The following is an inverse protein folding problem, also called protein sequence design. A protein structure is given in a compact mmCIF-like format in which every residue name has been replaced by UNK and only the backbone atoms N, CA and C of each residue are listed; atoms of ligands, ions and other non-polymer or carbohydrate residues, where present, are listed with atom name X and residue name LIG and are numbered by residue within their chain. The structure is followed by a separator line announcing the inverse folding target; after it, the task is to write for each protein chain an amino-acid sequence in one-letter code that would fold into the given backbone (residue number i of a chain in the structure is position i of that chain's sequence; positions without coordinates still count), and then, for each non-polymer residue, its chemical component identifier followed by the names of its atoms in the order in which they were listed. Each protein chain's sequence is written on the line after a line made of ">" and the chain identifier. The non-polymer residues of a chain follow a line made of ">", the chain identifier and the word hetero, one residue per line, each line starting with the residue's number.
data_IF_070733150661
#
_entry.id   IF_070733150661
#
_cell.length_a   1.000
_cell.length_b   1.000
_cell.length_c   1.000
_cell.angle_alpha   90.00
_cell.angle_beta   90.00
_cell.angle_gamma   90.00
#
_symmetry.space_group_name_H-M   'P 1'
#
loop_
_entity.id
_entity.type
_entity.pdbx_description
1 polymer ?
#
# COMPACT_ATOMS: atom_id res chain seq x y z
N UNK A 1 -18.98 -2.25 10.45
CA UNK A 1 -20.11 -1.82 10.09
C UNK A 1 -20.41 -0.90 8.68
N UNK A 2 -20.42 -1.58 7.57
CA UNK A 2 -20.88 -0.78 6.40
C UNK A 2 -21.75 -1.97 5.57
N UNK A 3 -22.72 -2.39 6.72
CA UNK A 3 -24.01 -3.22 6.19
C UNK A 3 -25.43 -2.27 6.39
N UNK A 4 -25.36 -1.21 5.92
CA UNK A 4 -26.60 -0.48 6.80
C UNK A 4 -27.30 0.45 5.14
N UNK A 5 -26.05 0.67 4.10
CA UNK A 5 -26.01 1.41 2.81
C UNK A 5 -26.20 0.78 1.58
N UNK A 6 -27.29 -0.09 1.66
CA UNK A 6 -27.49 -0.35 -0.31
C UNK A 6 -29.27 -0.27 0.20
N UNK A 7 -29.67 0.46 -0.54
CA UNK A 7 -31.38 0.03 -0.88
C UNK A 7 -31.83 -1.07 -1.39
N UNK A 8 -33.38 -1.06 -1.40
CA UNK A 8 -33.89 -2.20 -2.53
C UNK A 8 -33.87 -2.07 -3.69
N UNK A 9 -32.99 -1.52 -4.64
CA UNK A 9 -33.20 -0.83 -5.71
C UNK A 9 -33.32 -1.19 -7.08
N UNK A 10 -32.98 -2.49 -6.71
CA UNK A 10 -33.21 -4.05 -7.95
C UNK A 10 -34.64 -4.04 -7.85
N UNK A 11 -35.83 -4.35 -7.06
CA UNK A 11 -37.04 -4.46 -7.05
C UNK A 11 -37.93 -3.19 -6.88
N UNK A 12 -37.15 -1.78 -6.63
CA UNK A 12 -37.93 -0.90 -7.16
C UNK A 12 -37.94 -0.40 -8.55
N UNK A 13 -36.81 -1.24 -9.62
CA UNK A 13 -36.88 -0.87 -10.43
C UNK A 13 -37.46 -1.55 -11.64
N UNK A 14 -38.08 -2.72 -10.98
CA UNK A 14 -39.39 -3.43 -11.41
C UNK A 14 -40.72 -3.20 -11.22
N UNK A 15 -40.94 -2.40 -10.34
CA UNK A 15 -41.99 -1.55 -9.65
C UNK A 15 -42.31 -0.67 -10.77
N UNK A 16 -41.32 0.18 -11.52
CA UNK A 16 -41.73 1.26 -11.94
C UNK A 16 -42.06 0.85 -13.47
N UNK A 17 -41.23 0.01 -13.80
CA UNK A 17 -41.77 -0.47 -15.31
C UNK A 17 -43.27 -0.01 -16.07
N UNK A 18 -44.11 -0.14 -15.72
CA UNK A 18 -45.60 0.79 -16.26
C UNK A 18 -45.84 1.92 -16.14
N UNK A 19 -45.34 3.11 -14.97
CA UNK A 19 -44.90 4.29 -15.16
C UNK A 19 -44.15 4.82 -16.40
N UNK A 20 -43.18 4.44 -16.29
CA UNK A 20 -41.93 5.25 -17.09
C UNK A 20 -42.29 5.53 -18.28
N UNK A 21 -43.07 4.55 -19.22
CA UNK A 21 -43.41 4.93 -20.55
C UNK A 21 -44.13 6.33 -20.87
N UNK A 22 -44.46 7.20 -19.90
CA UNK A 22 -45.18 8.77 -20.28
C UNK A 22 -43.53 9.80 -19.50
N UNK A 23 -42.64 9.83 -19.39
CA UNK A 23 -41.32 10.71 -19.61
C UNK A 23 -40.92 10.69 -21.13
N UNK A 24 -41.65 11.36 -21.87
CA UNK A 24 -40.80 11.46 -23.08
C UNK A 24 -39.10 12.25 -22.70
N UNK A 25 -38.36 11.56 -22.88
CA UNK A 25 -36.79 12.51 -23.19
C UNK A 25 -35.78 12.32 -22.13
N UNK A 26 -35.70 11.13 -20.85
CA UNK A 26 -34.78 11.05 -20.17
C UNK A 26 -34.36 10.13 -20.76
N UNK A 27 -32.58 10.19 -21.03
CA UNK A 27 -31.81 9.54 -21.60
C UNK A 27 -31.66 8.71 -20.44
N UNK A 28 -31.52 7.49 -20.43
CA UNK A 28 -31.79 6.36 -19.31
C UNK A 28 -29.86 6.47 -19.37
N UNK A 29 -29.54 6.19 -17.85
CA UNK A 29 -28.07 6.05 -17.50
C UNK A 29 -27.42 4.56 -18.49
N UNK A 30 -26.83 5.00 -19.09
CA UNK A 30 -26.25 3.50 -20.44
C UNK A 30 -25.41 2.28 -19.02
N UNK A 31 -25.81 1.13 -19.62
CA UNK A 31 -25.37 0.01 -19.20
C UNK A 31 -23.84 0.56 -18.92
N UNK A 32 -23.30 1.00 -19.80
CA UNK A 32 -21.76 1.30 -19.45
C UNK A 32 -21.48 1.88 -17.91
N UNK A 33 -22.23 2.11 -17.48
CA UNK A 33 -21.60 3.37 -15.91
C UNK A 33 -22.15 2.65 -15.23
N UNK A 34 -23.30 1.30 -15.07
CA UNK A 34 -23.67 0.53 -14.25
C UNK A 34 -22.28 -0.53 -14.30
N UNK A 35 -21.90 -0.75 -15.96
CA UNK A 35 -20.71 -1.64 -15.60
C UNK A 35 -19.67 -1.32 -14.87
N UNK A 36 -18.94 -0.22 -14.96
CA UNK A 36 -18.34 0.52 -14.07
C UNK A 36 -18.64 0.51 -12.85
N UNK A 37 -19.51 1.07 -12.42
CA UNK A 37 -19.74 1.01 -10.68
C UNK A 37 -19.40 -0.49 -10.29
N UNK A 38 -19.91 -1.52 -10.66
CA UNK A 38 -20.30 -2.71 -10.24
C UNK A 38 -18.76 -3.59 -10.44
N UNK A 39 -17.77 -2.88 -11.50
CA UNK A 39 -15.98 -3.66 -11.54
C UNK A 39 -15.37 -2.60 -10.06
N UNK A 40 -15.63 -1.16 -9.76
CA UNK A 40 -15.44 -0.64 -8.55
C UNK A 40 -15.76 -1.20 -7.50
N UNK A 41 -16.81 -1.67 -7.52
CA UNK A 41 -17.17 -2.46 -6.23
C UNK A 41 -16.26 -4.12 -5.84
N UNK A 42 -16.46 -4.43 -6.97
CA UNK A 42 -15.33 -5.83 -6.85
C UNK A 42 -13.88 -5.47 -6.40
N UNK A 43 -13.49 -4.58 -7.07
CA UNK A 43 -11.95 -4.49 -6.83
C UNK A 43 -11.79 -3.73 -5.05
N UNK A 44 -12.71 -3.42 -4.95
CA UNK A 44 -12.77 -2.77 -3.60
C UNK A 44 -13.16 -4.08 -2.77
N UNK A 45 -13.92 -4.58 -2.68
CA UNK A 45 -14.20 -6.00 -2.19
C UNK A 45 -13.24 -7.01 -1.75
N UNK A 46 -12.06 -6.82 -3.44
CA UNK A 46 -11.00 -8.02 -3.25
C UNK A 46 -9.79 -7.14 -2.21
N UNK A 47 -10.06 -5.86 -2.25
CA UNK A 47 -9.18 -5.12 -1.46
C UNK A 47 -9.06 -5.23 0.50
N UNK A 48 -10.92 -5.41 0.29
CA UNK A 48 -11.47 -5.42 1.62
C UNK A 48 -10.71 -6.68 2.27
N UNK A 49 -11.22 -7.80 1.54
CA UNK A 49 -10.99 -9.35 1.30
C UNK A 49 -9.35 -9.62 1.83
N UNK A 50 -8.57 -9.07 1.03
CA UNK A 50 -6.83 -9.11 1.84
C UNK A 50 -6.71 -8.69 2.92
N UNK A 51 -7.37 -7.45 3.18
CA UNK A 51 -7.37 -6.16 4.18
C UNK A 51 -7.79 -7.27 5.69
N UNK A 52 -8.84 -7.82 5.52
CA UNK A 52 -9.41 -8.89 6.28
C UNK A 52 -8.66 -10.25 6.77
N UNK A 53 -8.03 -10.82 5.87
CA UNK A 53 -7.99 -12.02 5.89
C UNK A 53 -6.42 -11.88 6.86
N UNK A 54 -6.45 -12.98 8.20
CA UNK A 54 -5.63 -13.08 9.18
C UNK A 54 -4.16 -13.41 9.11
N UNK A 55 -3.98 -13.27 7.61
CA UNK A 55 -2.59 -14.23 7.40
C UNK A 55 -2.06 -13.34 6.83
N UNK A 56 -3.19 -12.07 6.25
CA UNK A 56 -2.42 -10.92 6.29
C UNK A 56 -1.26 -9.88 6.75
N UNK A 57 -0.25 -9.56 6.44
CA UNK A 57 1.05 -8.61 7.56
C UNK A 57 1.07 -7.82 6.64
N UNK A 58 1.86 -6.57 7.79
CA UNK A 58 2.32 -5.46 7.16
C UNK A 58 3.86 -5.26 7.32
N UNK A 59 4.59 -5.19 6.43
CA UNK A 59 6.05 -4.83 6.23
C UNK A 59 6.30 -3.20 6.15
N UNK A 60 6.92 -2.91 7.47
CA UNK A 60 7.22 -1.42 7.53
C UNK A 60 8.87 -0.83 7.21
N UNK A 61 8.41 0.41 6.42
CA UNK A 61 10.14 0.60 5.71
C UNK A 61 10.04 2.08 6.16
N UNK A 62 11.17 2.28 6.88
CA UNK A 62 11.59 3.86 7.34
C UNK A 62 12.54 4.03 7.31
N UNK A 63 13.12 5.47 7.01
CA UNK A 63 14.67 6.06 7.16
C UNK A 63 14.65 5.85 8.74
N UNK A 64 15.85 5.55 8.96
CA UNK A 64 16.38 5.44 11.04
C UNK A 64 16.41 7.18 10.85
N UNK A 65 15.64 8.06 11.12
CA UNK A 65 15.55 9.64 11.61
C UNK A 65 14.25 9.67 12.48
N UNK A 66 14.12 10.88 12.94
CA UNK A 66 12.74 11.40 13.95
C UNK A 66 12.04 11.29 12.98
N UNK A 67 11.78 11.47 12.17
CA UNK A 67 10.81 11.41 11.31
C UNK A 67 10.09 10.05 11.00
N UNK A 68 10.65 9.47 10.49
CA UNK A 68 10.78 7.93 10.38
C UNK A 68 10.09 7.27 11.64
N UNK A 69 10.93 7.64 12.57
CA UNK A 69 10.58 7.05 14.25
C UNK A 69 8.67 7.32 14.87
N UNK A 70 8.54 8.68 14.38
CA UNK A 70 7.23 9.23 14.17
C UNK A 70 6.27 8.95 13.33
N UNK A 71 6.63 8.51 12.24
CA UNK A 71 5.50 8.09 11.11
C UNK A 71 5.48 6.17 11.54
N UNK A 72 7.09 5.50 12.12
CA UNK A 72 6.43 3.90 12.09
C UNK A 72 5.42 4.36 13.49
N UNK A 73 5.76 4.87 14.75
CA UNK A 73 4.75 4.93 15.68
C UNK A 73 3.29 4.94 15.25
N UNK A 74 3.48 6.37 15.01
CA UNK A 74 1.66 6.64 14.10
C UNK A 74 1.20 4.97 13.60
N UNK A 75 1.94 4.67 12.46
CA UNK A 75 1.42 4.25 11.89
C UNK A 75 1.24 2.73 12.35
N UNK A 76 2.45 2.31 13.15
CA UNK A 76 1.97 1.04 14.15
C UNK A 76 0.82 0.98 15.16
N UNK A 77 0.51 2.21 15.42
CA UNK A 77 -0.68 2.42 16.14
C UNK A 77 -1.82 2.42 15.34
N UNK A 78 -1.87 3.04 14.04
CA UNK A 78 -3.36 2.85 13.41
C UNK A 78 -3.63 1.02 12.48
N UNK A 79 -2.23 0.65 12.74
CA UNK A 79 -2.16 -0.64 12.52
C UNK A 79 -2.87 -1.65 13.59
N UNK A 80 -2.65 -1.35 14.43
CA UNK A 80 -2.83 -2.41 15.71
C UNK A 80 -4.52 -1.83 16.15
N UNK A 81 -4.97 -0.73 15.90
CA UNK A 81 -6.64 -0.29 15.64
C UNK A 81 -7.30 -1.12 14.95
N UNK A 82 -6.62 -1.71 13.60
CA UNK A 82 -7.55 -2.14 12.79
C UNK A 82 -6.85 -3.77 12.92
N UNK A 83 -6.32 -4.33 13.84
CA UNK A 83 -5.88 -5.45 14.10
C UNK A 83 -4.98 -5.89 12.66
N UNK A 84 -4.18 -5.67 11.90
CA UNK A 84 -2.99 -5.55 11.15
C UNK A 84 -1.98 -6.02 11.88
N UNK A 85 -1.45 -6.91 11.87
CA UNK A 85 0.03 -7.46 12.15
C UNK A 85 1.21 -6.83 11.56
N UNK A 86 2.20 -6.21 12.04
CA UNK A 86 3.55 -6.00 11.43
C UNK A 86 4.43 -7.18 11.33
N UNK A 87 4.89 -7.19 10.36
CA UNK A 87 5.98 -8.82 10.54
C UNK A 87 7.45 -8.11 10.29
N UNK A 88 7.55 -6.98 9.86
CA UNK A 88 9.18 -6.75 9.40
C UNK A 88 9.02 -5.33 9.82
N UNK A 89 10.26 -4.17 10.07
CA UNK A 89 10.52 -2.60 10.00
C UNK A 89 12.24 -2.89 8.75
N UNK A 90 11.59 -2.66 8.00
CA UNK A 90 12.98 -2.42 7.22
C UNK A 90 13.49 -1.00 7.53
N UNK A 91 14.60 -0.81 8.10
CA UNK A 91 15.28 0.29 8.12
C UNK A 91 16.08 0.37 6.68
N UNK A 92 14.99 1.91 6.19
CA UNK A 92 16.01 2.12 4.63
C UNK A 92 16.55 2.96 4.39
N UNK A 93 17.90 2.99 3.49
CA UNK A 93 18.12 4.60 3.37
C UNK A 93 19.68 4.69 4.79
N UNK A 94 20.16 3.40 5.50
CA UNK A 94 20.91 3.13 6.99
C UNK A 94 22.58 3.68 5.98
N UNK A 95 22.91 4.82 6.76
CA UNK A 95 23.85 5.40 6.23
C UNK A 95 25.51 4.55 6.90
N UNK A 96 26.30 4.85 5.64
CA UNK A 96 27.37 3.69 6.13
C UNK A 96 28.61 4.28 7.49
N UNK A 97 28.41 2.95 8.35
CA UNK A 97 28.76 3.49 9.83
C UNK A 97 30.52 4.28 10.04
N UNK A 98 30.76 3.75 8.57
CA UNK A 98 32.59 3.69 8.46
C UNK A 98 32.93 5.21 8.10
N UNK A 99 31.87 6.11 8.73
CA UNK A 99 32.00 8.17 7.63
C UNK A 99 33.47 8.64 8.94
N UNK A 100 34.62 9.36 8.31
CA UNK A 100 35.31 9.84 9.55
C UNK A 100 34.73 10.87 10.72
N UNK A 101 35.24 10.84 11.85
CA UNK A 101 34.66 11.34 12.96
C UNK A 101 34.92 13.04 12.87
N UNK A 102 33.62 13.78 12.89
CA UNK A 102 33.65 15.26 11.93
C UNK A 102 33.24 15.50 10.66
N UNK A 103 32.96 14.12 10.26
CA UNK A 103 31.89 14.24 9.19
C UNK A 103 30.97 15.09 9.38
N UNK A 104 29.96 15.95 8.45
CA UNK A 104 28.71 16.73 8.30
C UNK A 104 27.53 15.01 8.63
N UNK A 105 27.87 14.27 8.55
CA UNK A 105 27.00 12.45 8.72
C UNK A 105 27.16 12.19 10.42
N UNK A 106 28.00 12.83 11.39
CA UNK A 106 28.43 13.09 12.06
C UNK A 106 26.90 13.09 13.15
N UNK A 107 26.27 14.16 13.32
CA UNK A 107 24.57 14.23 13.68
C UNK A 107 23.68 12.78 13.12
N UNK A 108 23.58 13.29 11.95
CA UNK A 108 22.53 12.34 11.33
C UNK A 108 22.92 10.50 11.89
N UNK A 109 24.20 10.40 11.67
CA UNK A 109 24.82 8.87 12.29
C UNK A 109 24.34 8.75 13.38
N UNK A 110 24.44 9.84 14.77
CA UNK A 110 24.22 9.63 16.09
C UNK A 110 22.40 9.30 16.17
N UNK A 111 21.61 9.93 15.00
CA UNK A 111 20.11 9.73 15.17
C UNK A 111 20.06 8.53 14.82
N UNK A 112 21.02 7.77 13.70
CA UNK A 112 20.28 6.60 13.09
C UNK A 112 20.68 5.63 13.97
N UNK A 113 21.95 5.77 14.82
CA UNK A 113 22.11 4.57 15.72
C UNK A 113 20.89 4.60 16.80
N UNK A 114 20.20 6.01 17.46
CA UNK A 114 19.60 5.98 18.36
C UNK A 114 18.62 5.51 18.13
N UNK A 115 17.59 6.10 16.80
CA UNK A 115 16.59 5.42 16.26
C UNK A 115 16.36 3.97 15.88
N UNK A 116 17.07 3.37 15.44
CA UNK A 116 17.49 1.87 15.44
C UNK A 116 17.64 1.12 16.56
N UNK A 117 18.52 1.99 17.54
CA UNK A 117 18.39 1.25 18.67
C UNK A 117 17.19 1.14 19.26
N UNK A 118 16.28 1.92 19.18
CA UNK A 118 14.70 2.19 19.71
C UNK A 118 14.26 1.18 19.17
N UNK A 119 14.00 0.76 17.93
CA UNK A 119 13.45 0.32 16.87
C UNK A 119 13.95 -1.63 16.93
N UNK A 120 14.62 -2.06 16.91
CA UNK A 120 15.48 -3.04 17.41
C UNK A 120 14.89 -3.92 18.94
N UNK A 121 14.18 -3.03 19.62
CA UNK A 121 13.36 -3.91 21.04
C UNK A 121 12.00 -3.70 20.80
N UNK A 122 10.99 -3.43 20.06
CA UNK A 122 9.38 -3.53 19.65
C UNK A 122 9.18 -4.59 18.48
N UNK A 123 10.38 -4.53 17.53
CA UNK A 123 10.68 -4.44 16.10
C UNK A 123 11.65 -4.93 15.43
N UNK A 124 11.56 -6.96 14.82
CA UNK A 124 12.38 -7.44 13.96
C UNK A 124 12.89 -6.25 12.50
N UNK A 125 14.14 -6.24 12.94
CA UNK A 125 14.61 -4.46 12.07
C UNK A 125 15.68 -5.25 11.00
N UNK A 126 15.41 -4.93 9.83
CA UNK A 126 15.99 -4.99 8.72
C UNK A 126 16.98 -4.02 8.06
N UNK A 127 18.08 -3.37 8.85
CA UNK A 127 18.58 -2.58 7.31
C UNK A 127 18.90 -2.73 6.12
N UNK A 128 18.53 -1.81 5.44
CA UNK A 128 19.21 -1.32 4.29
C UNK A 128 20.05 -0.35 4.05
N UNK A 129 21.08 -0.46 3.04
CA UNK A 129 22.11 0.63 3.14
C UNK A 129 21.54 1.41 2.29
N UNK A 130 22.09 3.01 2.17
CA UNK A 130 21.89 3.60 1.43
C UNK A 130 23.20 3.46 0.14
N UNK A 131 22.85 3.52 -0.91
CA UNK A 131 24.17 2.73 -1.68
C UNK A 131 25.03 4.29 -2.11
N UNK A 132 24.55 5.49 -1.85
CA UNK A 132 25.36 6.76 -1.88
C UNK A 132 25.12 7.45 -3.34
N UNK A 133 23.88 6.58 -4.10
CA UNK A 133 22.95 6.97 -5.08
C UNK A 133 21.16 6.65 -4.97
N UNK A 134 20.82 7.37 -6.24
CA UNK A 134 19.66 6.34 -6.22
C UNK A 134 19.78 4.83 -7.25
N UNK A 135 19.21 4.31 -6.43
CA UNK A 135 19.46 2.48 -7.57
C UNK A 135 18.72 2.59 -8.10
N UNK A 136 19.31 2.23 -9.75
CA UNK A 136 18.92 1.83 -10.87
C UNK A 136 19.34 0.40 -11.34
N UNK A 137 18.00 0.19 -12.05
CA UNK A 137 18.24 -1.57 -12.88
C UNK A 137 18.82 -2.96 -11.82
N UNK A 138 18.86 -3.65 -11.88
CA UNK A 138 18.57 -4.89 -11.35
C UNK A 138 20.03 -5.18 -10.62
N UNK A 139 21.30 -4.56 -10.54
CA UNK A 139 22.32 -4.63 -10.11
C UNK A 139 22.35 -3.92 -8.57
N UNK A 140 22.07 -2.40 -8.60
CA UNK A 140 21.74 -1.83 -7.62
C UNK A 140 20.44 -1.86 -7.25
N UNK A 141 19.70 -3.36 -7.07
CA UNK A 141 18.10 -3.91 -6.38
C UNK A 141 19.06 -4.79 -5.88
N UNK A 142 20.01 -5.78 -6.25
CA UNK A 142 20.91 -6.65 -5.73
C UNK A 142 21.75 -6.49 -4.54
N UNK A 143 22.17 -5.17 -4.74
CA UNK A 143 23.09 -4.87 -4.02
C UNK A 143 22.57 -4.11 -2.76
N UNK A 144 21.12 -3.78 -2.61
CA UNK A 144 20.37 -3.48 -1.64
C UNK A 144 20.20 -4.32 -0.57
N UNK A 145 20.00 -5.58 -1.38
CA UNK A 145 19.85 -7.11 -0.66
C UNK A 145 18.55 -7.36 0.50
N UNK A 146 17.20 -6.34 -0.20
CA UNK A 146 16.06 -5.81 0.50
C UNK A 146 15.42 -7.76 1.02
N UNK A 147 15.30 -7.62 1.98
CA UNK A 147 14.73 -8.47 2.56
C UNK A 147 13.26 -9.04 1.63
N UNK A 148 13.36 -10.51 0.77
CA UNK A 148 12.03 -10.72 0.29
C UNK A 148 10.96 -10.81 1.11
N UNK A 149 9.63 -10.50 -0.02
CA UNK A 149 8.68 -9.99 0.46
C UNK A 149 6.96 -11.50 0.59
N UNK A 150 7.74 -12.25 0.13
CA UNK A 150 7.03 -13.76 0.03
C UNK A 150 7.85 -14.54 0.07
N UNK A 151 8.37 -16.13 1.10
CA UNK A 151 8.67 -17.33 0.81
C UNK A 151 7.72 -18.00 0.44
N UNK A 152 6.55 -17.51 0.49
CA UNK A 152 5.47 -18.83 0.08
C UNK A 152 4.13 -18.47 -0.60
N UNK A 153 3.51 -16.95 -0.23
CA UNK A 153 2.19 -16.69 -0.88
C UNK A 153 2.68 -16.13 -2.52
N UNK A 154 1.54 -16.43 -3.02
CA UNK A 154 1.40 -15.84 -4.96
C UNK A 154 0.91 -14.25 -3.93
N UNK A 155 1.03 -13.77 -4.71
CA UNK A 155 0.64 -12.41 -5.07
C UNK A 155 -0.76 -12.28 -5.21
N UNK A 156 -1.06 -11.64 -4.95
CA UNK A 156 -2.78 -11.11 -5.15
C UNK A 156 -2.69 -10.68 -6.59
N UNK A 157 -3.53 -11.45 -7.61
CA UNK A 157 -3.70 -10.95 -8.99
C UNK A 157 -4.48 -9.73 -9.16
N UNK A 158 -3.58 -8.39 -9.23
CA UNK A 158 -4.63 -7.34 -9.39
C UNK A 158 -5.06 -7.15 -10.53
N UNK A 159 -5.79 -6.71 -11.06
CA UNK A 159 -6.17 -6.37 -13.09
C UNK A 159 -5.80 -5.20 -13.26
N UNK A 160 -4.38 -5.44 -13.71
CA UNK A 160 -3.45 -4.17 -13.90
C UNK A 160 -2.73 -4.55 -15.37
N UNK A 161 -3.88 -3.62 -16.36
CA UNK A 161 -3.49 -3.54 -17.44
C UNK A 161 -2.58 -2.58 -17.93
N UNK A 162 -1.44 -3.67 -18.33
CA UNK A 162 -0.07 -3.32 -18.79
C UNK A 162 0.10 -2.60 -20.56
N UNK A 163 0.42 -0.82 -20.07
CA UNK A 163 0.18 -0.37 -21.70
C UNK A 163 2.08 0.24 -21.36
N UNK A 164 3.23 -0.11 -20.84
CA UNK A 164 4.17 -0.05 -20.78
C UNK A 164 4.39 0.35 -22.69
N UNK A 165 3.95 -0.62 -23.82
CA UNK A 165 4.27 -0.09 -24.76
C UNK A 165 3.68 0.69 -26.01
N UNK A 166 3.00 1.28 -25.46
CA UNK A 166 2.09 2.26 -26.12
C UNK A 166 2.49 3.67 -24.92
N UNK A 167 2.38 3.74 -24.24
CA UNK A 167 2.71 5.38 -23.77
C UNK A 167 4.07 5.25 -22.34
N UNK A 168 4.35 4.24 -22.47
CA UNK A 168 5.73 4.80 -21.24
C UNK A 168 5.12 4.81 -19.62
N UNK A 169 3.57 4.67 -19.42
CA UNK A 169 3.08 4.41 -18.11
C UNK A 169 2.15 3.49 -17.72
N UNK A 170 2.56 3.09 -16.59
CA UNK A 170 1.22 2.23 -15.83
C UNK A 170 0.10 2.46 -15.55
N UNK A 171 -0.55 2.40 -16.04
CA UNK A 171 -2.08 3.27 -16.31
C UNK A 171 -3.23 2.05 -14.86
N UNK A 172 -2.74 3.05 -13.60
CA UNK A 172 -4.23 1.97 -13.03
C UNK A 172 -5.76 2.29 -13.72
N UNK A 173 -6.76 1.33 -14.34
CA UNK A 173 -7.67 1.52 -14.33
C UNK A 173 -8.18 1.35 -12.30
N UNK A 174 -8.32 2.51 -12.55
CA UNK A 174 -9.28 2.26 -11.18
C UNK A 174 -11.03 2.62 -11.33
#
# INVERSE_FOLDING_TARGET
>A
GLRRLLPPERQAARALRPVLGRLAGVPMPTEALYEATARWDLELAAAESVLADRNTAVRLVAEPGPAGADAVRTTTLGLALRGLRTDLLVANRVLPEDTPADSWLSGPLAQQRKTLEEWRGPYDVRAVAHLGHDPRGTDDLAALAVPGVNPDASPVEWPVTDRLAEDGVLVWHI
#
